data_IF_543526979643
#
_entry.id   IF_543526979643
#
_cell.length_a   1.000
_cell.length_b   1.000
_cell.length_c   1.000
_cell.angle_alpha   90.00
_cell.angle_beta   90.00
_cell.angle_gamma   90.00
#
_symmetry.space_group_name_H-M   'P 1'
#
loop_
_entity.id
_entity.type
_entity.pdbx_description
1 polymer ?
#
# COMPACT_ATOMS: atom_id res chain seq x y z
N UNK A 1 4.38 7.79 -1.33
CA UNK A 1 4.75 7.52 -2.37
C UNK A 1 3.85 8.60 -2.89
N UNK A 2 4.48 8.89 -4.28
CA UNK A 2 4.26 9.48 -5.09
C UNK A 2 3.49 8.94 -5.96
N UNK A 3 1.70 9.50 -6.97
CA UNK A 3 1.58 8.90 -8.09
C UNK A 3 2.44 8.30 -9.12
N UNK A 4 3.42 9.01 -9.68
CA UNK A 4 3.78 9.06 -10.47
C UNK A 4 4.86 7.60 -10.63
N UNK A 5 5.60 8.13 -9.68
CA UNK A 5 6.43 6.67 -8.63
C UNK A 5 5.57 5.47 -9.05
N UNK A 6 4.64 5.20 -9.18
CA UNK A 6 3.53 4.19 -8.52
C UNK A 6 3.33 3.64 -10.26
N UNK A 7 2.89 4.74 -11.20
CA UNK A 7 2.53 4.23 -12.60
C UNK A 7 3.95 3.99 -13.63
N UNK A 8 4.85 4.02 -12.74
CA UNK A 8 6.07 3.90 -13.57
C UNK A 8 6.41 2.31 -13.72
N UNK A 9 5.82 1.73 -12.22
CA UNK A 9 5.98 0.40 -12.07
C UNK A 9 5.46 -0.56 -12.61
N UNK A 10 5.87 -1.78 -13.21
CA UNK A 10 4.61 -2.77 -13.40
C UNK A 10 3.96 -3.24 -12.32
N UNK A 11 2.67 -4.01 -13.11
CA UNK A 11 2.06 -4.73 -12.12
C UNK A 11 2.67 -5.69 -11.19
N UNK A 12 3.58 -6.73 -11.06
CA UNK A 12 4.21 -7.00 -10.51
C UNK A 12 4.59 -6.68 -9.31
N UNK A 13 5.01 -5.34 -9.76
CA UNK A 13 5.81 -4.67 -8.73
C UNK A 13 5.17 -3.75 -7.60
N UNK A 14 4.20 -3.42 -7.95
CA UNK A 14 2.99 -3.33 -7.20
C UNK A 14 2.14 -4.03 -6.78
N UNK A 15 2.06 -5.03 -7.04
CA UNK A 15 1.37 -6.25 -6.26
C UNK A 15 2.75 -6.32 -5.14
N UNK A 16 3.99 -7.08 -5.12
CA UNK A 16 4.51 -6.94 -4.19
C UNK A 16 5.15 -5.60 -3.42
N UNK A 17 5.03 -4.72 -3.51
CA UNK A 17 4.54 -3.77 -2.77
C UNK A 17 3.42 -3.63 -2.10
N UNK A 18 2.62 -3.61 -2.74
CA UNK A 18 1.27 -4.11 -1.66
C UNK A 18 0.71 -5.26 -0.62
N UNK A 19 1.82 -6.10 -0.99
CA UNK A 19 2.13 -7.11 -0.06
C UNK A 19 2.53 -7.03 0.79
N UNK A 20 3.69 -6.42 0.79
CA UNK A 20 5.01 -5.43 1.95
C UNK A 20 3.76 -4.97 2.57
N UNK A 21 3.07 -3.60 2.34
CA UNK A 21 2.47 -2.80 2.86
C UNK A 21 1.27 -3.55 3.47
N UNK A 22 0.34 -4.63 3.26
CA UNK A 22 -0.36 -5.07 4.14
C UNK A 22 0.25 -5.69 5.16
N UNK A 23 1.58 -6.48 4.98
CA UNK A 23 2.07 -7.57 6.11
C UNK A 23 2.61 -6.18 7.49
N UNK A 24 2.93 -5.07 6.70
CA UNK A 24 3.54 -4.01 7.72
C UNK A 24 2.07 -3.69 8.76
N UNK A 25 1.02 -3.14 7.54
CA UNK A 25 -0.08 -2.65 8.21
C UNK A 25 -0.77 -3.70 9.78
N UNK A 26 -0.66 -4.98 8.86
CA UNK A 26 -0.74 -6.02 10.36
C UNK A 26 0.00 -5.90 11.24
N UNK A 27 1.22 -6.07 11.29
CA UNK A 27 2.23 -5.83 12.62
C UNK A 27 1.97 -4.58 13.21
N UNK A 28 1.87 -3.19 12.66
CA UNK A 28 1.11 -2.02 13.12
C UNK A 28 -0.03 -2.24 14.12
N UNK A 29 -1.16 -2.96 13.82
CA UNK A 29 -2.34 -3.35 14.31
C UNK A 29 -2.21 -3.81 15.41
N UNK A 30 -1.16 -4.88 15.22
CA UNK A 30 -0.76 -5.91 16.36
C UNK A 30 -0.30 -5.07 17.55
N UNK A 31 0.72 -4.17 17.07
CA UNK A 31 1.30 -3.68 18.04
C UNK A 31 0.41 -2.11 18.74
N UNK A 32 -0.69 -1.63 18.26
CA UNK A 32 -1.21 -1.02 18.03
C UNK A 32 -2.53 -1.74 19.70
N UNK A 33 -2.88 -3.16 19.17
CA UNK A 33 -3.16 -3.76 20.29
C UNK A 33 -2.64 -3.95 21.32
N UNK A 34 -1.43 -3.87 21.62
CA UNK A 34 -0.88 -4.23 22.72
C UNK A 34 0.05 -3.27 23.26
N UNK A 35 -0.48 -1.99 22.66
CA UNK A 35 -0.18 -0.80 23.43
C UNK A 35 1.39 -0.62 23.19
N UNK A 36 1.85 -1.39 22.21
CA UNK A 36 3.77 -1.01 21.88
C UNK A 36 3.55 0.25 21.06
N UNK A 37 2.69 0.69 20.70
CA UNK A 37 2.97 1.93 19.34
C UNK A 37 1.93 2.50 19.70
N UNK A 38 3.45 3.83 19.94
CA UNK A 38 2.90 5.05 20.24
C UNK A 38 2.87 6.35 19.21
N UNK A 39 2.81 5.93 18.54
CA UNK A 39 2.67 7.05 16.83
C UNK A 39 1.91 6.44 15.91
N UNK A 40 0.35 7.01 15.55
CA UNK A 40 -0.09 6.26 14.63
C UNK A 40 -0.14 6.49 13.16
N UNK A 41 1.19 7.91 12.99
CA UNK A 41 1.13 8.71 11.72
C UNK A 41 1.61 7.45 11.05
N UNK A 42 2.45 6.16 11.17
CA UNK A 42 2.74 5.41 9.95
C UNK A 42 2.16 4.44 9.58
N UNK A 43 1.18 4.18 10.76
CA UNK A 43 -0.16 3.30 10.18
C UNK A 43 -1.47 4.08 9.25
N UNK A 44 -1.26 5.71 9.31
CA UNK A 44 -2.27 6.39 8.27
C UNK A 44 -0.92 6.22 7.03
N UNK A 45 0.00 6.71 7.00
CA UNK A 45 0.90 6.21 5.82
C UNK A 45 0.77 5.34 4.98
N UNK A 46 0.95 4.25 5.61
CA UNK A 46 0.91 2.40 4.72
C UNK A 46 -0.62 2.79 4.35
N UNK A 47 -1.81 3.02 5.00
CA UNK A 47 -3.03 2.83 4.58
C UNK A 47 -3.47 3.56 3.11
N UNK A 48 -2.66 4.34 3.44
CA UNK A 48 -2.56 5.85 2.27
C UNK A 48 -2.04 5.09 0.85
N UNK A 49 -0.94 4.73 1.27
CA UNK A 49 -0.35 3.79 0.36
C UNK A 49 -1.03 2.83 -0.27
N UNK A 50 -1.28 2.09 0.47
CA UNK A 50 -1.84 0.93 -0.24
C UNK A 50 -3.41 0.97 -0.74
N UNK A 51 -4.50 2.08 -0.45
CA UNK A 51 -4.89 3.00 -1.34
C UNK A 51 -4.80 2.85 -2.78
N UNK A 52 -3.46 3.60 -2.76
CA UNK A 52 -2.83 4.57 -3.79
C UNK A 52 -2.43 3.36 -4.57
N UNK A 53 -1.71 2.39 -4.16
CA UNK A 53 -1.14 0.87 -5.04
C UNK A 53 -2.59 0.60 -5.74
N UNK A 54 -3.66 0.32 -4.87
CA UNK A 54 -4.80 -0.65 -5.65
C UNK A 54 -5.52 -0.02 -6.66
N UNK A 55 -5.43 1.47 -6.33
CA UNK A 55 -6.18 2.84 -7.68
C UNK A 55 -5.61 2.50 -8.87
N UNK A 56 -3.53 2.55 -8.59
CA UNK A 56 -3.18 2.52 -9.99
C UNK A 56 -3.56 0.98 -10.66
N UNK A 57 -3.44 0.17 -9.12
CA UNK A 57 -3.36 -1.25 -10.34
C UNK A 57 -4.70 -1.34 -11.20
N UNK A 58 -5.78 -0.39 -10.47
CA UNK A 58 -7.43 -0.80 -11.09
C UNK A 58 -6.79 -0.33 -12.52
N UNK A 59 -6.76 0.87 -12.17
CA UNK A 59 -6.81 1.69 -13.54
C UNK A 59 -5.32 1.07 -14.71
N UNK A 60 -4.40 0.22 -14.73
CA UNK A 60 -3.57 -0.39 -15.22
C UNK A 60 -4.33 -1.73 -15.95
N UNK A 61 -5.21 -2.48 -14.70
CA UNK A 61 -6.11 -3.41 -15.09
C UNK A 61 -7.22 -3.22 -16.58
N UNK A 62 -7.85 -1.96 -16.14
CA UNK A 62 -8.59 -1.35 -17.13
C UNK A 62 -8.47 -0.88 -18.30
N UNK A 63 -7.00 -0.13 -18.41
CA UNK A 63 -6.45 -0.23 -19.48
C UNK A 63 -6.00 -1.55 -20.48
N UNK A 64 -5.43 -2.52 -19.83
CA UNK A 64 -5.66 -3.62 -20.59
C UNK A 64 -6.71 -4.73 -20.65
N UNK A 65 -7.14 -4.06 -20.29
CA UNK A 65 -8.87 -4.77 -20.79
C UNK A 65 -9.85 -4.40 -22.13
N UNK A 66 -9.20 -3.26 -22.72
CA UNK A 66 -9.82 -2.75 -23.50
C UNK A 66 -9.10 -3.34 -24.76
#
# INVERSE_FOLDING_TARGET
MKAQELQAKTPDELRDQLVALKKEAFNLRFQQATGQLENTARMRAVRRDVARIKTVLNAKAAEAAK
#
